data_IF_218315062448
#
_entry.id   IF_218315062448
#
_cell.length_a   1.000
_cell.length_b   1.000
_cell.length_c   1.000
_cell.angle_alpha   90.00
_cell.angle_beta   90.00
_cell.angle_gamma   90.00
#
_symmetry.space_group_name_H-M   'P 1'
#
loop_
_entity.id
_entity.type
_entity.pdbx_description
1 polymer ?
#
# COMPACT_ATOMS: atom_id res chain seq x y z
N UNK A 1 -0.32 20.17 16.30
CA UNK A 1 -0.29 18.70 15.10
C UNK A 1 1.10 18.18 14.43
N UNK A 2 0.69 19.58 13.53
CA UNK A 2 2.18 20.21 12.44
C UNK A 2 3.32 20.71 13.36
N UNK A 3 3.45 21.52 14.27
CA UNK A 3 4.94 21.54 15.28
C UNK A 3 5.13 20.36 15.94
N UNK A 4 4.77 19.49 16.05
CA UNK A 4 5.03 17.86 17.01
C UNK A 4 5.49 17.00 15.87
N UNK A 5 4.92 17.44 14.18
CA UNK A 5 5.71 16.38 13.26
C UNK A 5 6.92 17.14 13.19
N UNK A 6 6.81 18.77 12.92
CA UNK A 6 7.92 19.53 12.33
C UNK A 6 9.53 19.39 13.52
N UNK A 7 9.41 19.20 14.90
CA UNK A 7 10.41 19.50 16.03
C UNK A 7 10.29 18.11 16.55
N UNK A 8 10.15 16.61 15.30
CA UNK A 8 10.19 15.15 16.07
C UNK A 8 9.69 14.50 17.40
N UNK A 9 8.77 15.44 17.78
CA UNK A 9 7.71 14.85 18.93
C UNK A 9 7.48 13.66 18.63
N UNK A 10 6.40 13.87 17.74
CA UNK A 10 5.92 12.97 17.61
C UNK A 10 6.72 11.53 17.18
N UNK A 11 7.90 11.88 16.49
CA UNK A 11 8.92 10.46 15.97
C UNK A 11 9.54 9.91 17.31
N UNK A 12 9.71 10.75 18.59
CA UNK A 12 10.09 10.58 20.00
C UNK A 12 9.28 9.51 20.43
N UNK A 13 7.79 10.06 20.18
CA UNK A 13 6.77 9.37 21.26
C UNK A 13 6.13 8.12 20.45
N UNK A 14 6.54 7.92 19.49
CA UNK A 14 6.62 6.39 18.95
C UNK A 14 7.70 5.77 18.99
N UNK A 15 8.64 6.17 19.10
CA UNK A 15 9.73 4.88 19.64
C UNK A 15 9.43 4.52 21.24
N UNK A 16 9.28 6.00 21.90
CA UNK A 16 8.96 5.25 23.30
C UNK A 16 7.73 4.51 23.25
N UNK A 17 6.65 4.07 22.53
CA UNK A 17 5.11 3.06 22.40
C UNK A 17 5.84 2.24 22.03
N UNK A 18 6.71 2.29 21.10
CA UNK A 18 7.22 0.79 20.18
C UNK A 18 7.83 0.08 21.54
N UNK A 19 8.87 0.66 21.89
CA UNK A 19 9.66 0.01 23.15
C UNK A 19 8.90 0.13 24.28
N UNK A 20 8.31 0.50 24.94
CA UNK A 20 7.32 0.56 26.36
C UNK A 20 6.67 -0.98 25.65
N UNK A 21 6.07 -1.58 24.66
CA UNK A 21 6.08 -3.05 24.15
C UNK A 21 6.71 -3.94 23.89
N UNK A 22 7.89 -4.04 24.50
CA UNK A 22 9.39 -4.80 23.82
C UNK A 22 9.14 -4.83 22.42
N UNK A 23 8.77 -4.22 21.67
CA UNK A 23 9.53 -4.46 20.43
C UNK A 23 10.95 -3.04 20.26
N UNK A 24 11.77 -4.00 19.28
CA UNK A 24 12.89 -3.66 18.79
C UNK A 24 12.59 -2.01 18.25
N UNK A 25 14.36 -1.42 19.19
CA UNK A 25 14.10 -0.24 18.39
C UNK A 25 15.23 0.10 17.26
N UNK A 26 15.88 -1.01 17.01
CA UNK A 26 17.13 -1.62 15.71
C UNK A 26 16.22 -1.02 14.83
N UNK A 27 14.56 -2.30 14.52
CA UNK A 27 13.57 -2.10 13.39
C UNK A 27 13.12 -0.56 13.23
N UNK A 28 12.75 0.24 14.14
CA UNK A 28 12.62 1.44 13.50
C UNK A 28 13.42 1.82 13.15
N UNK A 29 14.87 2.58 13.68
CA UNK A 29 15.79 2.85 13.22
C UNK A 29 16.07 2.09 11.57
N UNK A 30 16.23 1.02 11.32
CA UNK A 30 16.79 0.35 10.08
C UNK A 30 15.39 -0.36 9.70
N UNK A 31 13.91 -0.03 8.88
CA UNK A 31 13.00 -0.38 8.88
C UNK A 31 13.30 -1.92 7.62
N UNK A 32 14.01 -1.66 7.10
CA UNK A 32 15.03 -2.72 5.99
C UNK A 32 15.00 -4.41 7.24
N UNK A 33 14.92 -4.47 8.39
CA UNK A 33 14.94 -5.70 9.19
C UNK A 33 13.39 -6.17 9.39
N UNK A 34 12.38 -5.05 9.19
CA UNK A 34 11.04 -6.08 8.96
C UNK A 34 10.84 -7.13 8.00
N UNK A 35 9.98 -8.24 8.13
CA UNK A 35 9.79 -9.09 7.35
C UNK A 35 9.99 -8.70 5.72
N UNK A 36 10.88 -9.63 4.99
CA UNK A 36 10.28 -8.43 3.38
C UNK A 36 10.12 -10.07 2.59
N UNK A 37 8.85 -10.06 1.72
CA UNK A 37 8.83 -10.72 0.71
C UNK A 37 10.17 -11.35 0.10
N UNK A 38 10.23 -12.29 -0.85
CA UNK A 38 11.64 -13.04 -1.67
C UNK A 38 11.03 -12.25 -2.96
N UNK A 39 10.16 -11.69 -3.13
CA UNK A 39 9.88 -11.17 -4.70
C UNK A 39 9.16 -10.05 -4.82
N UNK A 40 9.57 -8.70 -4.90
CA UNK A 40 9.40 -7.49 -4.50
C UNK A 40 9.67 -6.72 -6.37
N UNK A 41 8.32 -6.75 -7.08
CA UNK A 41 8.42 -5.85 -8.48
C UNK A 41 7.50 -5.23 -8.62
N UNK A 42 7.55 -3.99 -9.50
CA UNK A 42 7.03 -2.72 -9.84
C UNK A 42 5.63 -3.00 -11.42
N UNK A 43 4.97 -3.22 -11.06
CA UNK A 43 3.92 -3.01 -12.11
C UNK A 43 3.69 -1.59 -12.45
N UNK A 44 4.08 -1.72 -14.13
CA UNK A 44 4.27 -0.20 -14.76
C UNK A 44 2.66 0.20 -15.15
N UNK A 45 2.52 1.11 -15.81
CA UNK A 45 1.20 1.25 -16.25
C UNK A 45 1.06 1.16 -17.37
N UNK A 46 -0.11 0.35 -17.40
CA UNK A 46 -0.39 -0.29 -18.88
C UNK A 46 -0.92 0.95 -19.99
N UNK A 47 -1.32 1.92 -19.64
CA UNK A 47 -1.48 2.87 -20.81
C UNK A 47 -1.29 4.57 -20.03
N UNK A 48 -1.06 5.13 -21.07
CA UNK A 48 -1.31 6.36 -20.27
C UNK A 48 -2.54 6.95 -20.25
N UNK A 49 -3.07 7.77 -18.92
CA UNK A 49 -4.24 8.51 -18.67
C UNK A 49 -4.25 8.62 -17.27
N UNK A 50 -5.75 9.45 -17.02
CA UNK A 50 -6.06 9.46 -15.45
C UNK A 50 -6.41 8.44 -15.19
N UNK A 51 -6.05 8.19 -13.49
CA UNK A 51 -6.35 7.40 -12.73
C UNK A 51 -7.99 8.01 -12.22
N UNK A 52 -9.07 7.04 -12.21
CA UNK A 52 -10.56 7.69 -11.96
C UNK A 52 -11.13 7.27 -10.74
N UNK A 53 -10.59 5.45 -10.39
CA UNK A 53 -10.97 4.96 -9.53
C UNK A 53 -10.13 3.52 -9.18
N UNK A 54 -10.15 3.42 -7.66
CA UNK A 54 -9.17 2.16 -7.68
C UNK A 54 -10.14 1.49 -6.63
N UNK A 55 -10.27 0.16 -6.89
CA UNK A 55 -11.28 -1.15 -6.37
C UNK A 55 -10.43 -1.26 -5.16
N UNK A 56 -10.54 -0.50 -3.94
CA UNK A 56 -10.30 -0.51 -2.43
C UNK A 56 -10.64 -1.85 -2.04
N UNK A 57 -11.78 -2.49 -2.44
CA UNK A 57 -11.97 -4.16 -1.89
C UNK A 57 -11.56 -4.93 -2.31
N UNK A 58 -11.34 -4.93 -3.67
CA UNK A 58 -10.35 -5.91 -4.64
C UNK A 58 -9.02 -5.74 -4.38
N UNK A 59 -8.28 -4.30 -3.91
CA UNK A 59 -6.76 -4.01 -3.18
C UNK A 59 -6.81 -5.25 -2.16
N UNK A 60 -8.40 -5.20 -1.24
CA UNK A 60 -7.77 -5.44 -0.07
C UNK A 60 -7.43 -7.00 -0.50
N UNK A 61 -8.72 -7.43 -1.09
CA UNK A 61 -8.96 -9.17 -0.92
C UNK A 61 -7.55 -9.23 -1.59
N UNK A 62 -7.23 -8.44 -2.69
CA UNK A 62 -5.30 -9.34 -3.26
C UNK A 62 -4.37 -9.40 -2.33
N UNK A 63 -4.31 -7.94 -1.27
CA UNK A 63 -3.61 -8.55 0.20
C UNK A 63 -4.26 -9.51 0.85
N UNK A 64 -5.15 -10.17 0.84
CA UNK A 64 -5.47 -11.55 2.18
C UNK A 64 -4.76 -12.33 0.92
N UNK A 65 -5.37 -12.79 -0.49
CA UNK A 65 -4.57 -13.37 -1.49
C UNK A 65 -3.13 -13.80 -1.54
N UNK A 66 -2.50 -12.78 -1.38
CA UNK A 66 -0.97 -12.90 -0.98
C UNK A 66 -0.75 -13.45 0.06
N UNK A 67 -1.45 -13.35 1.39
CA UNK A 67 -0.96 -13.91 2.89
C UNK A 67 -0.98 -13.03 3.67
N UNK A 68 -1.57 -11.72 3.57
CA UNK A 68 -1.25 -10.52 4.16
C UNK A 68 -2.24 -10.56 5.02
N UNK A 69 -3.58 -10.86 4.91
CA UNK A 69 -4.51 -11.32 5.76
C UNK A 69 -4.88 -12.67 6.19
N UNK A 70 -6.05 -12.81 6.86
CA UNK A 70 -6.65 -13.92 6.73
C UNK A 70 -8.32 -14.66 6.10
N UNK A 71 -8.09 -15.50 5.82
CA UNK A 71 -9.37 -15.82 5.11
C UNK A 71 -10.53 -16.29 5.80
N UNK A 72 -9.62 -17.43 7.81
CA UNK A 72 -10.49 -17.48 8.72
C UNK A 72 -9.93 -17.04 9.81
N UNK A 73 -10.56 -17.12 11.03
CA UNK A 73 -9.85 -17.01 11.96
C UNK A 73 -8.98 -17.95 12.73
N UNK A 74 -8.07 -17.54 13.13
CA UNK A 74 -6.44 -17.82 13.21
C UNK A 74 -5.77 -18.44 12.25
N UNK A 75 -5.75 -17.98 10.79
CA UNK A 75 -5.19 -18.29 10.06
C UNK A 75 -3.88 -17.37 10.22
N UNK A 76 -2.27 -17.61 9.76
CA UNK A 76 -1.40 -17.34 9.91
C UNK A 76 -1.22 -15.62 8.52
N UNK A 77 -0.86 -14.67 8.96
CA UNK A 77 -0.75 -13.68 8.41
C UNK A 77 0.95 -13.91 8.11
N UNK A 78 1.68 -13.25 6.76
CA UNK A 78 2.57 -13.16 6.28
C UNK A 78 2.81 -11.50 6.30
N UNK A 79 3.70 -11.49 7.27
CA UNK A 79 3.82 -9.63 7.26
C UNK A 79 5.08 -9.17 6.11
N UNK A 80 5.68 -9.81 5.16
CA UNK A 80 6.80 -9.54 4.51
C UNK A 80 5.51 -9.21 2.86
N UNK A 81 4.71 -9.62 3.06
CA UNK A 81 3.93 -9.58 1.60
C UNK A 81 2.96 -8.25 1.43
N UNK A 82 2.77 -7.58 0.07
CA UNK A 82 1.83 -6.26 0.48
C UNK A 82 1.80 -5.74 -0.93
N UNK A 83 1.13 -4.89 -0.93
CA UNK A 83 1.59 -3.94 -2.17
C UNK A 83 1.07 -2.05 -1.95
N UNK A 84 2.39 -1.92 -2.28
CA UNK A 84 2.63 -0.55 -2.36
C UNK A 84 2.11 0.30 -3.82
N UNK A 85 1.20 1.25 -3.48
CA UNK A 85 0.84 2.38 -4.11
C UNK A 85 1.64 3.44 -4.35
N UNK A 86 2.07 4.06 -5.90
CA UNK A 86 2.38 4.77 -6.61
C UNK A 86 1.86 6.30 -6.89
N UNK A 87 0.77 5.42 -7.36
CA UNK A 87 -0.79 6.41 -7.86
C UNK A 87 -1.63 6.62 -7.12
N UNK A 88 -2.72 7.51 -7.27
CA UNK A 88 -3.46 7.78 -6.47
C UNK A 88 -5.22 7.88 -7.46
N UNK A 89 -5.91 8.00 -6.90
CA UNK A 89 -6.62 9.06 -7.56
C UNK A 89 -6.69 10.30 -8.44
N UNK A 90 -6.61 10.28 -9.32
CA UNK A 90 -6.61 12.03 -9.65
C UNK A 90 -5.44 12.14 -10.37
N UNK A 91 -4.23 11.14 -10.34
CA UNK A 91 -2.75 11.40 -11.08
C UNK A 91 -3.18 10.68 -12.61
N UNK A 92 -2.19 11.52 -13.00
CA UNK A 92 -1.81 11.39 -14.55
C UNK A 92 -0.71 10.62 -14.71
N UNK A 93 -1.04 9.58 -15.73
CA UNK A 93 0.64 8.36 -15.65
C UNK A 93 0.42 8.34 -17.20
N UNK A 94 2.00 8.16 -17.63
CA UNK A 94 2.29 7.73 -19.11
C UNK A 94 2.36 6.01 -19.02
N UNK A 95 2.30 5.39 -19.99
CA UNK A 95 2.17 4.18 -20.28
C UNK A 95 4.03 3.82 -19.78
N UNK A 96 4.01 3.09 -18.86
CA UNK A 96 5.77 2.49 -18.48
C UNK A 96 5.51 3.37 -17.18
N UNK A 97 4.92 4.23 -16.97
CA UNK A 97 5.18 4.82 -15.25
C UNK A 97 4.86 3.76 -14.43
N UNK A 98 5.61 4.23 -13.27
CA UNK A 98 5.53 3.16 -11.63
C UNK A 98 3.98 3.33 -11.50
N UNK A 99 2.85 2.04 -10.80
CA UNK A 99 1.67 2.08 -10.65
C UNK A 99 1.64 1.58 -8.91
N UNK A 100 2.13 0.25 -9.06
CA UNK A 100 2.21 -0.19 -8.11
C UNK A 100 3.72 -0.76 -8.04
N UNK A 101 4.34 -1.66 -6.41
CA UNK A 101 4.81 -2.82 -6.29
C UNK A 101 4.04 -3.62 -5.42
N UNK A 102 4.12 -4.87 -6.12
CA UNK A 102 4.01 -6.10 -5.11
C UNK A 102 5.01 -6.42 -4.28
N UNK A 103 4.68 -7.26 -3.36
CA UNK A 103 5.72 -8.10 -2.53
C UNK A 103 5.13 -9.22 -2.14
N UNK A 104 5.54 -10.61 -3.10
CA UNK A 104 5.11 -11.75 -3.05
C UNK A 104 5.30 -12.73 -2.60
N UNK A 105 5.52 -13.94 -2.15
CA UNK A 105 6.48 -15.26 -1.76
C UNK A 105 6.62 -16.22 -3.55
N UNK A 106 6.28 -16.14 -4.31
CA UNK A 106 6.90 -16.45 -5.52
C UNK A 106 6.06 -15.79 -6.74
N UNK A 107 6.28 -16.40 -7.96
CA UNK A 107 5.96 -15.77 -9.34
C UNK A 107 3.99 -16.24 -9.69
N UNK A 108 3.99 -17.20 -9.18
CA UNK A 108 2.52 -17.44 -8.89
C UNK A 108 1.47 -16.35 -8.55
N UNK A 109 1.87 -16.72 -6.97
CA UNK A 109 1.28 -15.32 -6.47
C UNK A 109 0.97 -13.92 -6.56
N UNK A 110 2.42 -13.52 -7.41
CA UNK A 110 2.89 -12.30 -7.78
C UNK A 110 1.78 -11.83 -9.47
N UNK A 111 1.77 -13.18 -10.14
CA UNK A 111 1.40 -12.99 -11.43
C UNK A 111 -0.55 -13.16 -11.49
N UNK A 112 -0.73 -13.56 -10.33
CA UNK A 112 -2.04 -13.49 -9.81
C UNK A 112 -2.53 -12.49 -9.64
N UNK A 113 -1.87 -11.58 -8.33
CA UNK A 113 -1.93 -10.33 -7.58
C UNK A 113 -2.10 -9.27 -8.95
N UNK A 114 -1.20 -8.95 -9.80
CA UNK A 114 -0.59 -8.12 -10.71
C UNK A 114 -1.52 -8.18 -11.22
N UNK A 115 -2.24 -9.34 -12.39
CA UNK A 115 -3.46 -9.04 -13.03
C UNK A 115 -5.05 -8.77 -12.41
N UNK A 116 -5.17 -8.97 -10.81
CA UNK A 116 -6.79 -8.91 -10.29
C UNK A 116 -6.45 -6.68 -9.75
N UNK A 117 -5.19 -7.05 -9.91
CA UNK A 117 -4.65 -5.43 -9.12
C UNK A 117 -5.09 -4.38 -10.77
N UNK A 118 -4.30 -4.84 -11.92
CA UNK A 118 -4.42 -3.87 -12.97
C UNK A 118 -6.31 -4.03 -13.34
N UNK A 119 -6.95 -5.11 -13.14
CA UNK A 119 -7.96 -4.83 -13.30
C UNK A 119 -9.37 -4.20 -12.32
N UNK A 120 -8.33 -3.77 -11.21
CA UNK A 120 -9.03 -3.09 -10.03
C UNK A 120 -8.76 -1.88 -10.04
N UNK A 121 -8.56 -0.80 -11.55
CA UNK A 121 -7.67 0.45 -11.68
C UNK A 121 -8.83 0.46 -13.10
N UNK A 122 -9.57 1.54 -12.44
CA UNK A 122 -10.03 2.32 -13.83
C UNK A 122 -9.58 3.72 -14.58
N UNK A 123 -9.85 4.12 -15.84
CA UNK A 123 -8.98 5.03 -16.50
C UNK A 123 -9.69 5.69 -16.75
N UNK A 124 -9.38 7.31 -17.32
CA UNK A 124 -10.10 8.38 -18.33
C UNK A 124 -9.07 8.89 -19.07
N UNK A 125 -8.95 9.34 -20.58
CA UNK A 125 -8.62 9.95 -21.11
C UNK A 125 -8.35 11.85 -20.95
N UNK A 126 -8.87 12.15 -20.07
CA UNK A 126 -9.37 13.26 -19.45
C UNK A 126 -9.20 13.57 -18.21
N UNK A 127 -8.57 14.57 -17.34
CA UNK A 127 -8.44 14.88 -15.85
C UNK A 127 -9.71 14.72 -15.43
N UNK A 128 -9.77 14.05 -14.29
CA UNK A 128 -11.37 14.53 -13.06
C UNK A 128 -10.55 14.90 -12.08
N UNK A 129 -11.62 15.18 -11.22
CA UNK A 129 -11.27 16.33 -9.85
C UNK A 129 -11.77 14.70 -8.66
N UNK A 130 -10.71 14.92 -7.94
CA UNK A 130 -10.60 13.67 -6.86
C UNK A 130 -11.69 13.85 -6.15
N UNK A 131 -12.39 12.54 -5.04
CA UNK A 131 -13.28 13.28 -4.12
C UNK A 131 -12.37 13.56 -2.78
N UNK A 132 -13.15 14.38 -2.29
CA UNK A 132 -12.65 14.98 -0.42
C UNK A 132 -12.44 14.01 -0.11
N UNK A 133 -11.14 14.01 0.51
CA UNK A 133 -10.95 12.67 2.12
C UNK A 133 -11.89 13.02 2.79
N UNK A 134 -12.50 13.91 3.37
CA UNK A 134 -13.48 14.10 4.67
C UNK A 134 -14.64 14.78 3.64
N UNK A 135 -15.53 13.89 3.66
CA UNK A 135 -16.85 14.60 3.43
C UNK A 135 -17.81 15.23 4.31
N UNK A 136 -17.79 15.27 5.61
CA UNK A 136 -18.78 15.50 6.60
C UNK A 136 -17.51 15.65 8.11
N UNK A 137 -17.82 16.40 8.72
CA UNK A 137 -17.94 16.04 10.47
C UNK A 137 -18.88 15.88 11.21
N UNK A 138 -19.68 15.21 11.79
CA UNK A 138 -20.86 14.97 12.83
C UNK A 138 -20.24 14.61 14.29
N UNK A 139 -21.15 15.98 14.54
CA UNK A 139 -20.89 16.38 15.90
C UNK A 139 -22.48 16.11 16.87
#
# INVERSE_FOLDING_TARGET
LVQALEDGMAWAKFVEWITAQGGDQAVIDNPDLLPQAPLIETVAAPRSGFITAIDAAEVGKTGVMLGGGRTKKGDPIDYGVGIVHHAKVGDELAEGDPLLTIHANNEESFTAAKERLLAAITWADAPITPPPHIRKIIG
#
